data_IF_555026260287
#
_entry.id   IF_555026260287
#
_cell.length_a   1.000
_cell.length_b   1.000
_cell.length_c   1.000
_cell.angle_alpha   90.00
_cell.angle_beta   90.00
_cell.angle_gamma   90.00
#
_symmetry.space_group_name_H-M   'P 1'
#
loop_
_entity.id
_entity.type
_entity.pdbx_description
1 polymer ?
#
# COMPACT_ATOMS: atom_id res chain seq x y z
N UNK A 1 -3.05 -29.27 34.36
CA UNK A 1 -3.64 -30.07 34.56
C UNK A 1 -3.30 -31.03 32.98
N UNK A 2 -2.59 -32.46 32.95
CA UNK A 2 -2.49 -32.85 31.70
C UNK A 2 -3.37 -34.21 31.49
N UNK A 3 -4.45 -33.83 30.94
CA UNK A 3 -5.60 -34.55 30.62
C UNK A 3 -4.86 -36.05 29.48
N UNK A 4 -4.09 -37.17 30.23
CA UNK A 4 -3.77 -38.26 29.81
C UNK A 4 -4.86 -39.43 29.34
N UNK A 5 -5.97 -39.67 28.35
CA UNK A 5 -5.97 -40.70 28.03
C UNK A 5 -5.43 -41.75 27.21
N UNK A 6 -5.33 -42.53 27.70
CA UNK A 6 -4.47 -44.12 27.02
C UNK A 6 -3.40 -43.18 27.07
N UNK A 7 -2.48 -42.92 28.26
CA UNK A 7 -0.85 -43.15 28.04
C UNK A 7 0.24 -42.92 26.79
N UNK A 8 -0.58 -42.09 25.52
CA UNK A 8 0.55 -41.50 24.91
C UNK A 8 0.60 -40.18 25.02
N UNK A 9 1.96 -39.45 25.25
CA UNK A 9 2.06 -37.89 25.43
C UNK A 9 1.18 -37.27 24.59
N UNK A 10 0.69 -36.27 24.99
CA UNK A 10 -0.06 -35.68 23.86
C UNK A 10 0.38 -34.11 23.76
N UNK A 11 1.56 -34.74 23.46
CA UNK A 11 2.77 -33.67 22.82
C UNK A 11 2.80 -33.86 21.82
N UNK A 12 2.04 -34.48 20.92
CA UNK A 12 2.07 -34.51 19.09
C UNK A 12 1.03 -33.70 18.73
N UNK A 13 -0.09 -33.48 19.24
CA UNK A 13 -1.27 -32.89 19.08
C UNK A 13 -1.47 -31.35 18.93
N UNK A 14 -0.29 -31.18 19.69
CA UNK A 14 0.22 -29.43 19.81
C UNK A 14 0.89 -29.02 18.77
N UNK A 15 1.77 -29.97 18.63
CA UNK A 15 3.08 -29.64 16.90
C UNK A 15 2.44 -29.84 15.93
N UNK A 16 1.47 -30.44 15.54
CA UNK A 16 0.58 -30.12 14.33
C UNK A 16 -0.15 -29.12 14.59
N UNK A 17 -0.49 -28.62 15.38
CA UNK A 17 -1.48 -27.17 15.10
C UNK A 17 -0.96 -25.69 14.79
N UNK A 18 0.27 -25.54 15.07
CA UNK A 18 1.34 -24.77 14.88
C UNK A 18 2.23 -24.84 13.64
N UNK A 19 1.53 -25.92 12.83
CA UNK A 19 1.62 -25.66 11.23
C UNK A 19 0.04 -25.49 10.77
N UNK A 20 0.02 -24.24 9.99
CA UNK A 20 -0.12 -23.41 9.25
C UNK A 20 -0.53 -22.37 8.94
N UNK A 21 -0.17 -20.87 10.02
CA UNK A 21 -0.48 -19.58 9.77
C UNK A 21 0.52 -18.47 9.18
N UNK A 22 0.98 -18.52 7.96
CA UNK A 22 2.39 -18.12 6.97
C UNK A 22 1.48 -17.30 7.07
N UNK A 23 1.54 -16.21 7.56
CA UNK A 23 1.22 -14.28 7.78
C UNK A 23 2.72 -14.01 6.16
N UNK A 24 1.97 -13.38 5.09
CA UNK A 24 2.40 -13.32 4.22
C UNK A 24 2.13 -11.99 3.48
N UNK A 25 2.29 -11.56 2.46
CA UNK A 25 1.75 -10.40 1.67
C UNK A 25 1.63 -11.20 0.34
N UNK A 26 0.27 -11.41 0.39
CA UNK A 26 0.10 -12.41 -1.04
C UNK A 26 -0.17 -12.04 -2.28
N UNK A 27 -0.73 -10.59 -2.39
CA UNK A 27 -0.02 -9.59 -3.38
C UNK A 27 0.18 -8.26 -3.21
N UNK A 28 0.66 -7.27 -4.29
CA UNK A 28 0.03 -6.24 -3.93
C UNK A 28 -0.12 -5.25 -5.17
N UNK A 29 -1.15 -4.47 -5.30
CA UNK A 29 -1.32 -3.64 -6.17
C UNK A 29 -1.44 -1.98 -5.97
N UNK A 30 -1.03 -0.81 -6.74
CA UNK A 30 -1.47 0.57 -6.54
C UNK A 30 -2.14 1.19 -7.39
N UNK A 31 -2.39 2.48 -6.75
CA UNK A 31 -2.97 3.47 -7.96
C UNK A 31 -2.09 5.28 -7.76
N UNK A 32 -1.98 5.33 -8.81
CA UNK A 32 -1.14 6.73 -9.23
C UNK A 32 -2.18 7.70 -9.70
N UNK A 33 -2.48 8.99 -8.99
CA UNK A 33 -3.41 9.78 -9.85
C UNK A 33 -2.71 9.91 -11.36
N UNK A 34 -3.73 10.47 -12.19
CA UNK A 34 -3.65 11.00 -13.71
C UNK A 34 -2.61 11.95 -13.76
N UNK A 35 -2.86 12.98 -13.06
CA UNK A 35 -2.01 14.55 -13.27
C UNK A 35 -0.53 14.23 -12.87
N UNK A 36 0.25 14.51 -13.56
CA UNK A 36 1.66 14.66 -13.23
C UNK A 36 2.32 15.94 -13.30
N UNK A 37 2.76 16.25 -12.37
CA UNK A 37 3.76 17.35 -12.30
C UNK A 37 5.35 17.40 -12.62
N UNK A 38 5.80 18.09 -13.55
CA UNK A 38 7.12 17.54 -13.78
C UNK A 38 8.29 18.97 -12.95
N UNK A 39 9.14 18.49 -13.23
CA UNK A 39 10.41 19.33 -12.57
C UNK A 39 10.43 20.52 -13.81
N UNK A 40 10.10 20.79 -14.90
CA UNK A 40 10.23 21.43 -15.98
C UNK A 40 8.86 22.81 -15.48
N UNK A 41 7.54 22.01 -15.01
CA UNK A 41 6.53 22.97 -14.91
C UNK A 41 6.96 23.86 -13.52
N UNK A 42 7.61 22.49 -12.07
CA UNK A 42 8.06 23.67 -11.20
C UNK A 42 8.99 24.20 -11.59
N UNK A 43 10.07 24.45 -12.29
CA UNK A 43 10.65 25.15 -12.47
C UNK A 43 10.26 26.86 -13.62
N UNK A 44 9.19 26.42 -13.62
CA UNK A 44 8.31 27.84 -14.54
C UNK A 44 7.66 28.54 -13.80
N UNK A 45 7.23 27.97 -12.47
CA UNK A 45 6.49 28.70 -11.23
C UNK A 45 7.50 28.74 -10.29
N UNK A 46 8.61 28.29 -10.30
CA UNK A 46 9.63 28.88 -9.40
C UNK A 46 10.95 29.03 -9.98
N UNK A 47 11.59 29.91 -10.59
CA UNK A 47 12.91 30.07 -11.26
C UNK A 47 13.83 29.76 -11.06
N UNK A 48 14.03 30.18 -9.36
CA UNK A 48 15.24 29.89 -8.65
C UNK A 48 15.73 28.31 -8.51
N UNK A 49 14.60 27.47 -8.71
CA UNK A 49 14.32 25.75 -8.73
C UNK A 49 14.31 25.34 -10.10
N UNK A 50 15.85 25.57 -11.14
CA UNK A 50 15.77 24.58 -12.27
C UNK A 50 15.70 23.35 -12.03
N UNK A 51 14.92 22.86 -12.98
CA UNK A 51 14.60 21.03 -13.29
C UNK A 51 16.13 20.14 -12.58
N UNK A 52 17.21 20.62 -13.49
CA UNK A 52 18.31 19.98 -12.92
C UNK A 52 18.84 19.89 -11.38
N UNK A 53 18.33 20.99 -10.59
CA UNK A 53 18.50 21.08 -9.67
C UNK A 53 18.09 20.59 -8.29
N UNK A 54 16.24 20.52 -9.15
CA UNK A 54 15.63 19.40 -8.47
C UNK A 54 16.05 17.99 -8.30
N UNK A 55 16.37 17.57 -9.61
CA UNK A 55 16.47 16.63 -9.91
C UNK A 55 18.13 15.71 -8.82
N UNK A 56 19.14 17.01 -9.39
CA UNK A 56 20.16 16.71 -8.63
C UNK A 56 20.21 16.35 -6.98
N UNK A 57 18.76 16.91 -6.43
CA UNK A 57 19.25 17.06 -4.91
C UNK A 57 18.01 16.18 -4.26
N UNK A 58 17.09 15.66 -5.27
CA UNK A 58 15.97 15.22 -4.87
C UNK A 58 15.90 13.47 -5.39
N UNK A 59 16.45 13.66 -6.74
CA UNK A 59 16.36 12.44 -7.68
C UNK A 59 14.55 11.83 -8.63
N UNK A 60 14.04 13.06 -8.23
CA UNK A 60 12.87 13.13 -8.51
C UNK A 60 12.48 13.78 -9.85
N UNK A 61 11.85 12.80 -10.82
CA UNK A 61 11.89 13.63 -12.38
C UNK A 61 10.47 13.63 -12.53
N UNK A 62 9.54 13.42 -11.99
CA UNK A 62 8.21 13.40 -11.92
C UNK A 62 7.28 13.06 -10.74
N UNK A 63 6.10 13.89 -10.64
CA UNK A 63 5.05 13.49 -9.30
C UNK A 63 3.91 13.47 -9.80
N UNK A 64 3.09 12.08 -9.51
CA UNK A 64 1.50 12.32 -9.31
C UNK A 64 0.74 12.85 -8.01
N UNK A 65 -0.17 13.84 -8.87
CA UNK A 65 -0.34 14.95 -7.90
C UNK A 65 -2.13 14.43 -8.00
N UNK A 66 -2.76 14.18 -7.18
CA UNK A 66 -4.01 14.19 -6.91
C UNK A 66 -5.03 15.35 -7.33
N UNK A 67 -6.37 15.14 -8.21
CA UNK A 67 -7.15 16.22 -8.63
C UNK A 67 -7.47 16.87 -7.23
N UNK A 68 -8.16 18.02 -7.43
CA UNK A 68 -9.04 18.59 -5.82
C UNK A 68 -10.26 18.20 -5.86
N UNK A 69 -10.84 16.53 -6.76
CA UNK A 69 -11.95 16.88 -6.88
C UNK A 69 -11.38 14.45 -6.03
N UNK A 70 -10.11 14.83 -5.90
CA UNK A 70 -9.70 13.35 -5.82
C UNK A 70 -9.00 13.11 -4.42
N UNK A 71 -9.44 11.97 -3.59
CA UNK A 71 -9.39 11.88 -2.05
C UNK A 71 -8.32 10.90 -1.78
N UNK A 72 -7.89 10.85 -0.77
CA UNK A 72 -7.23 9.62 -0.15
C UNK A 72 -7.50 8.48 -0.28
N UNK A 73 -8.87 8.27 0.18
CA UNK A 73 -9.78 7.08 -0.15
C UNK A 73 -10.30 6.63 -0.99
N UNK A 74 -10.49 7.52 -2.23
CA UNK A 74 -10.68 7.52 -3.89
C UNK A 74 -9.29 6.39 -4.52
N UNK A 75 -8.06 7.23 -4.17
CA UNK A 75 -6.61 6.56 -4.37
C UNK A 75 -6.71 4.97 -3.79
N UNK A 76 -7.17 4.61 -2.83
CA UNK A 76 -7.19 3.43 -2.18
C UNK A 76 -8.24 2.77 -2.25
N UNK A 77 -9.59 3.43 -2.67
CA UNK A 77 -10.53 2.46 -3.24
C UNK A 77 -10.06 1.85 -4.42
N UNK A 78 -9.34 2.51 -5.57
CA UNK A 78 -8.88 2.34 -6.57
C UNK A 78 -7.45 1.38 -6.94
N UNK A 79 -7.09 1.60 -5.72
CA UNK A 79 -5.90 0.31 -5.14
C UNK A 79 -6.07 -1.32 -5.33
N UNK A 80 -6.98 -0.91 -4.11
CA UNK A 80 -8.11 -2.01 -3.48
C UNK A 80 -8.71 -2.99 -4.79
N UNK A 81 -9.76 -1.98 -5.85
CA UNK A 81 -10.33 -2.72 -6.32
C UNK A 81 -9.47 -3.36 -7.58
N UNK A 82 -8.48 -2.48 -7.82
CA UNK A 82 -7.34 -3.67 -8.91
C UNK A 82 -7.07 -4.89 -8.01
N UNK A 83 -6.19 -4.89 -6.80
CA UNK A 83 -5.92 -6.07 -5.88
C UNK A 83 -6.93 -7.50 -6.22
N UNK A 84 -8.17 -6.83 -5.71
CA UNK A 84 -9.48 -7.84 -5.97
C UNK A 84 -9.77 -8.32 -7.28
N UNK A 85 -9.56 -7.46 -8.45
CA UNK A 85 -9.54 -7.93 -9.64
C UNK A 85 -8.26 -8.85 -10.02
N UNK A 86 -7.27 -8.69 -9.38
CA UNK A 86 -6.06 -9.47 -10.05
C UNK A 86 -6.02 -10.42 -9.06
N UNK A 87 -6.43 -10.91 -7.39
CA UNK A 87 -6.67 -11.87 -6.73
C UNK A 87 -7.96 -12.71 -7.42
N UNK A 88 -8.85 -12.75 -8.55
CA UNK A 88 -9.83 -13.61 -8.57
C UNK A 88 -10.50 -14.12 -7.62
N UNK A 89 -10.41 -13.69 -6.42
CA UNK A 89 -10.70 -14.09 -4.95
C UNK A 89 -11.72 -13.83 -4.52
N UNK A 90 -13.15 -14.48 -4.03
CA UNK A 90 -14.24 -14.01 -4.19
C UNK A 90 -14.72 -13.73 -2.74
N UNK A 91 -13.18 -13.35 -2.08
CA UNK A 91 -13.12 -13.65 -0.15
C UNK A 91 -13.69 -12.33 0.47
N UNK A 92 -14.65 -13.08 1.49
CA UNK A 92 -15.95 -12.09 1.63
C UNK A 92 -15.03 -12.09 3.33
N UNK A 93 -13.63 -11.54 3.66
CA UNK A 93 -13.45 -10.80 5.04
C UNK A 93 -12.29 -10.24 4.16
N UNK A 94 -12.14 -8.73 4.21
CA UNK A 94 -11.22 -7.31 4.46
C UNK A 94 -11.29 -6.81 5.40
N UNK A 95 -10.33 -6.43 6.19
CA UNK A 95 -9.86 -5.85 7.17
C UNK A 95 -8.95 -4.76 6.64
N UNK A 96 -9.89 -3.05 6.12
CA UNK A 96 -9.26 -2.41 5.48
C UNK A 96 -8.53 -1.34 6.21
N UNK A 97 -7.38 -1.28 6.68
CA UNK A 97 -6.72 -0.21 6.89
C UNK A 97 -6.00 1.07 6.47
N UNK A 98 -6.56 2.31 6.47
CA UNK A 98 -6.29 3.12 5.51
C UNK A 98 -4.70 4.04 6.69
N UNK A 99 -3.66 4.22 6.29
CA UNK A 99 -2.77 5.21 6.84
C UNK A 99 -2.91 6.58 5.33
N UNK A 100 -3.23 7.55 6.26
CA UNK A 100 -3.18 8.65 5.07
C UNK A 100 -2.43 9.77 6.10
N UNK A 101 -1.49 10.64 5.70
CA UNK A 101 -1.24 11.93 5.88
C UNK A 101 -1.46 12.71 4.45
N UNK A 102 -2.91 13.92 4.84
CA UNK A 102 -2.86 14.49 3.77
C UNK A 102 -2.50 16.05 4.22
N UNK A 103 -1.05 15.65 3.51
CA UNK A 103 -0.36 17.19 3.23
C UNK A 103 -0.93 17.70 1.96
N UNK A 104 -2.01 18.32 1.67
CA UNK A 104 -2.33 18.85 0.36
C UNK A 104 -1.73 20.28 0.93
N UNK A 105 -0.30 20.94 0.65
CA UNK A 105 0.31 21.66 0.55
C UNK A 105 0.23 22.36 -0.98
N UNK A 106 -0.90 23.39 -1.59
CA UNK A 106 -0.37 23.82 -2.67
C UNK A 106 1.08 24.67 -2.89
N UNK A 107 1.71 23.99 -3.52
CA UNK A 107 3.12 24.66 -3.99
C UNK A 107 2.64 25.65 -4.60
#
# INVERSE_FOLDING_TARGET
MVLTRNGKRVSYLCKNLLREFMINIAAIEYYLPENILTNEDISKEFPEWSAEKIKAKIGVEARHVAKESETALDLAYEASLKLLLFANSSCAYLFTLFAVESMCKRL
#
